data_IF_778599305357
#
_entry.id   IF_778599305357
#
_cell.length_a   1.000
_cell.length_b   1.000
_cell.length_c   1.000
_cell.angle_alpha   90.00
_cell.angle_beta   90.00
_cell.angle_gamma   90.00
#
_symmetry.space_group_name_H-M   'P 1'
#
loop_
_entity.id
_entity.type
_entity.pdbx_description
1 polymer ?
#
# COMPACT_ATOMS: atom_id res chain seq x y z
N UNK A 1 -15.14 -4.43 -3.03
CA UNK A 1 -14.41 -3.51 -4.27
C UNK A 1 -13.54 -4.13 -5.16
N UNK A 2 -13.81 -4.23 -6.48
CA UNK A 2 -12.60 -4.75 -7.66
C UNK A 2 -11.56 -3.36 -7.46
N UNK A 3 -11.04 -2.83 -6.83
CA UNK A 3 -9.62 -2.27 -7.41
C UNK A 3 -8.85 -2.19 -7.92
N UNK A 4 -8.30 -2.21 -9.23
CA UNK A 4 -7.33 -2.08 -9.61
C UNK A 4 -6.04 -2.08 -9.04
N UNK A 5 -5.12 -3.02 -9.03
CA UNK A 5 -3.81 -3.12 -8.10
C UNK A 5 -2.79 -2.71 -9.48
N UNK A 6 -1.52 -1.54 -9.33
CA UNK A 6 -0.81 -1.26 -9.81
C UNK A 6 0.40 -1.86 -9.08
N UNK A 7 1.85 -1.75 -10.09
CA UNK A 7 3.14 -2.47 -9.67
C UNK A 7 3.90 -1.43 -8.67
N UNK A 8 3.42 -0.06 -8.84
CA UNK A 8 3.83 1.47 -7.91
C UNK A 8 5.60 1.53 -8.24
N UNK A 9 6.16 2.34 -7.97
CA UNK A 9 7.57 2.36 -7.95
C UNK A 9 8.29 2.36 -6.17
N UNK A 10 9.12 2.18 -6.43
CA UNK A 10 10.24 1.54 -5.32
C UNK A 10 10.65 3.27 -4.59
N UNK A 11 10.57 4.26 -5.18
CA UNK A 11 10.62 5.51 -4.48
C UNK A 11 9.62 6.55 -4.77
N UNK A 12 9.58 7.20 -3.47
CA UNK A 12 9.85 7.93 -2.43
C UNK A 12 9.35 6.31 -1.38
N UNK A 13 10.16 6.21 -0.37
CA UNK A 13 9.76 5.39 0.55
C UNK A 13 8.40 6.22 1.24
N UNK A 14 7.65 4.99 1.98
CA UNK A 14 6.43 4.89 2.94
C UNK A 14 5.23 5.03 1.63
N UNK A 15 3.89 6.30 2.11
CA UNK A 15 2.53 6.16 1.06
C UNK A 15 3.09 7.24 0.86
N UNK A 16 2.58 7.57 -0.47
CA UNK A 16 2.76 8.44 -1.47
C UNK A 16 1.32 8.78 -2.32
N UNK A 17 0.82 9.72 -2.71
CA UNK A 17 -0.16 10.32 -3.09
C UNK A 17 -0.09 10.67 -4.40
N UNK A 18 -0.74 10.11 -5.33
CA UNK A 18 0.37 10.77 -6.85
C UNK A 18 -0.96 11.27 -8.03
N UNK A 19 -1.74 11.46 -7.30
CA UNK A 19 -2.99 12.23 -7.99
C UNK A 19 -4.28 11.50 -8.66
N UNK A 20 -3.96 9.97 -8.77
CA UNK A 20 -4.62 8.71 -8.82
C UNK A 20 -4.79 7.83 -8.05
N UNK A 21 -3.49 7.33 -7.06
CA UNK A 21 -3.73 6.22 -6.32
C UNK A 21 -2.61 6.43 -5.11
N UNK A 22 -2.70 6.01 -3.98
CA UNK A 22 -1.45 5.72 -2.98
C UNK A 22 -0.44 4.80 -3.76
N UNK A 23 0.62 5.44 -3.73
CA UNK A 23 2.19 4.20 -3.68
C UNK A 23 2.54 3.83 -2.59
N UNK A 24 2.69 2.75 -2.54
CA UNK A 24 3.54 2.23 -0.87
C UNK A 24 4.67 1.54 -1.31
N UNK A 25 6.12 1.74 -0.84
CA UNK A 25 7.16 1.74 -0.88
C UNK A 25 7.63 1.11 0.33
N UNK A 26 8.26 -0.22 0.62
CA UNK A 26 8.45 -0.76 1.91
C UNK A 26 9.64 -0.96 2.01
N UNK A 27 11.16 -0.56 2.36
CA UNK A 27 12.24 -1.65 2.67
C UNK A 27 11.75 -1.84 3.61
N UNK A 28 12.44 -3.55 3.92
CA UNK A 28 13.09 -4.26 4.80
C UNK A 28 14.23 -4.91 4.74
N UNK A 29 14.96 -5.29 5.70
CA UNK A 29 16.46 -5.75 5.67
C UNK A 29 16.27 -7.51 5.79
N UNK A 30 14.74 -7.79 5.83
CA UNK A 30 14.61 -9.20 6.93
C UNK A 30 13.30 -9.32 6.53
N UNK A 31 12.49 -9.22 6.07
CA UNK A 31 11.29 -9.36 6.25
C UNK A 31 11.39 -10.42 4.86
N UNK A 32 9.96 -11.83 5.26
CA UNK A 32 9.94 -12.55 3.92
C UNK A 32 8.80 -12.31 3.06
N UNK A 33 7.85 -10.91 3.75
CA UNK A 33 6.70 -11.24 3.16
C UNK A 33 5.87 -9.39 3.95
N UNK A 34 5.33 -8.69 3.11
CA UNK A 34 4.53 -7.75 3.39
C UNK A 34 3.42 -7.66 2.77
N UNK A 35 2.02 -7.37 4.12
CA UNK A 35 0.76 -7.01 3.88
C UNK A 35 0.51 -5.72 4.03
N UNK A 36 0.05 -5.32 3.17
CA UNK A 36 -1.08 -4.26 3.34
C UNK A 36 -2.47 -4.28 3.74
N UNK A 37 -2.63 -3.88 4.92
CA UNK A 37 -3.87 -3.82 5.56
C UNK A 37 -4.61 -2.39 5.59
N UNK A 38 -5.78 -2.15 4.98
CA UNK A 38 -6.91 -0.73 4.68
C UNK A 38 -7.87 -0.91 5.09
N UNK A 39 -7.85 -0.05 6.42
CA UNK A 39 -8.86 0.38 6.95
C UNK A 39 -9.85 1.48 7.01
N UNK A 40 -11.60 0.99 6.78
CA UNK A 40 -12.09 2.70 6.95
C UNK A 40 -12.63 3.13 7.73
N UNK A 41 -13.35 4.08 8.09
CA UNK A 41 -13.99 4.96 9.54
C UNK A 41 -14.50 3.99 10.34
N UNK A 42 -14.73 3.23 10.31
CA UNK A 42 -15.26 2.00 10.75
C UNK A 42 -14.50 0.95 11.72
N UNK A 43 -13.45 1.05 11.16
CA UNK A 43 -12.63 -0.05 11.77
C UNK A 43 -12.09 -1.06 10.78
N UNK A 44 -13.36 -1.65 9.78
CA UNK A 44 -12.77 -2.57 8.92
C UNK A 44 -11.82 -2.38 7.95
N UNK A 45 -10.98 -3.99 8.00
CA UNK A 45 -10.31 -4.26 7.03
C UNK A 45 -10.79 -4.41 5.71
N UNK A 46 -10.12 -4.09 4.59
CA UNK A 46 -10.31 -4.54 3.22
C UNK A 46 -8.87 -5.45 3.08
N UNK A 47 -9.24 -6.45 2.16
CA UNK A 47 -7.97 -7.71 2.08
C UNK A 47 -8.67 -7.90 0.37
#
# INVERSE_FOLDING_TARGET
>A
MNTPLWTGTVYPLGAYWDGNGTNFSIFSEHATGIDLCLFDETDRETR
#
